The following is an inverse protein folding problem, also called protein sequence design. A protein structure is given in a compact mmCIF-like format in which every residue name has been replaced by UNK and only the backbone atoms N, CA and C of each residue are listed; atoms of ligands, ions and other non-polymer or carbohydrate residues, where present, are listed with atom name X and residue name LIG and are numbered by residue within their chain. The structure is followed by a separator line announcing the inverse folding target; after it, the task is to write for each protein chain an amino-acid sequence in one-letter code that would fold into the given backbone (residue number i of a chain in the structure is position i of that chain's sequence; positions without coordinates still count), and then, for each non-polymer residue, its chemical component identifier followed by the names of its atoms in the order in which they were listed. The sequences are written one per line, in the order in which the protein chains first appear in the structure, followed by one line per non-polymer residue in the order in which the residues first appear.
data_IF_674472979639
#
_entry.id   IF_674472979639
#
_cell.length_a   1.000
_cell.length_b   1.000
_cell.length_c   1.000
_cell.angle_alpha   90.00
_cell.angle_beta   90.00
_cell.angle_gamma   90.00
#
_symmetry.space_group_name_H-M   'P 1'
#
loop_
_entity.id
_entity.type
_entity.pdbx_description
1 polymer ?
#
# COMPACT_ATOMS: atom_id res chain seq x y z
N UNK A 1 7.54 13.09 45.28
CA UNK A 1 7.96 13.00 43.53
C UNK A 1 7.01 11.71 43.01
N UNK A 2 5.71 11.71 42.67
CA UNK A 2 5.00 10.34 42.35
C UNK A 2 5.65 10.20 40.68
N UNK A 3 6.11 9.35 40.64
CA UNK A 3 7.04 8.63 38.84
C UNK A 3 5.65 7.57 38.59
N UNK A 4 4.83 7.72 39.35
CA UNK A 4 3.26 6.85 38.62
C UNK A 4 3.10 6.95 37.33
N UNK A 5 2.49 6.50 36.31
CA UNK A 5 1.93 6.06 35.29
C UNK A 5 3.14 6.78 34.25
N UNK A 6 4.23 5.99 33.95
CA UNK A 6 5.25 5.62 32.71
C UNK A 6 4.31 4.29 31.97
N UNK A 7 3.46 4.16 31.92
CA UNK A 7 2.39 3.18 31.13
C UNK A 7 2.06 4.33 30.20
N UNK A 8 3.09 4.59 29.57
CA UNK A 8 2.50 5.94 28.26
C UNK A 8 2.00 4.83 27.20
N UNK A 9 0.68 4.68 27.07
CA UNK A 9 -0.26 3.55 26.09
C UNK A 9 0.43 3.33 25.07
N UNK A 10 0.87 2.19 24.62
CA UNK A 10 1.21 1.43 23.37
C UNK A 10 0.26 2.33 22.72
N UNK A 11 -0.37 3.15 22.35
CA UNK A 11 -1.52 3.50 20.97
C UNK A 11 -0.73 4.01 20.71
N UNK A 12 -1.26 3.77 19.35
CA UNK A 12 -0.84 4.56 17.76
C UNK A 12 -0.44 5.97 17.62
N UNK A 13 0.79 6.42 17.28
CA UNK A 13 0.79 8.31 17.17
C UNK A 13 0.37 8.27 15.84
N UNK A 14 -0.23 9.31 15.89
CA UNK A 14 -0.48 10.10 14.81
C UNK A 14 0.14 11.22 14.95
N UNK A 15 1.15 12.08 13.82
CA UNK A 15 1.49 13.53 13.86
C UNK A 15 1.05 13.76 12.30
N UNK A 16 1.00 15.07 12.58
CA UNK A 16 0.58 16.12 11.39
C UNK A 16 2.05 17.01 11.54
N UNK A 17 2.74 16.60 10.10
CA UNK A 17 3.90 17.51 9.84
C UNK A 17 3.86 18.23 8.64
N UNK A 18 4.19 19.79 8.54
CA UNK A 18 4.31 20.51 7.27
C UNK A 18 5.00 20.05 6.09
N UNK A 19 4.07 20.12 4.87
CA UNK A 19 5.02 19.59 3.46
C UNK A 19 5.99 20.21 2.92
N UNK A 20 7.41 20.56 3.26
CA UNK A 20 8.02 20.86 3.16
C UNK A 20 9.36 20.63 2.66
N UNK A 21 10.38 21.01 1.82
CA UNK A 21 11.82 20.47 1.69
C UNK A 21 12.44 19.30 2.58
N UNK A 22 12.54 20.15 3.85
CA UNK A 22 13.08 19.26 5.09
C UNK A 22 12.67 18.27 4.93
N UNK A 23 11.07 17.55 4.95
CA UNK A 23 10.43 16.08 4.64
C UNK A 23 11.74 15.36 4.33
N UNK A 24 12.13 15.81 3.07
CA UNK A 24 13.07 14.80 2.26
C UNK A 24 14.28 13.93 2.98
N UNK A 25 14.84 14.61 4.40
CA UNK A 25 15.57 14.54 5.50
C UNK A 25 14.70 13.13 6.00
N UNK A 26 13.87 13.18 6.03
CA UNK A 26 12.85 12.29 7.18
C UNK A 26 11.88 12.72 8.12
N UNK A 27 11.16 12.36 9.17
CA UNK A 27 9.89 12.94 9.68
C UNK A 27 10.55 13.00 11.01
N UNK A 28 10.21 14.14 11.82
CA UNK A 28 10.73 14.27 13.86
C UNK A 28 10.56 13.31 14.28
N UNK A 29 11.64 13.36 14.78
CA UNK A 29 10.62 12.04 15.86
C UNK A 29 10.05 12.37 17.10
N UNK A 30 8.96 11.37 17.70
CA UNK A 30 8.55 11.65 18.58
C UNK A 30 8.92 11.94 19.67
N UNK A 31 10.22 12.12 20.42
CA UNK A 31 10.41 12.37 21.77
C UNK A 31 11.07 13.26 22.08
N UNK A 32 10.98 14.56 20.76
CA UNK A 32 11.37 15.93 20.97
C UNK A 32 13.19 16.09 20.93
N UNK A 33 13.66 15.28 20.71
CA UNK A 33 15.47 14.85 19.74
C UNK A 33 15.03 16.12 19.11
N UNK A 34 16.11 16.70 18.29
CA UNK A 34 16.38 17.41 17.17
C UNK A 34 16.51 16.59 16.03
N UNK A 35 16.43 15.45 15.98
CA UNK A 35 16.26 14.51 14.83
C UNK A 35 15.65 14.14 14.10
N UNK A 36 15.95 14.36 12.34
CA UNK A 36 14.65 13.44 11.44
C UNK A 36 15.23 12.14 11.01
N UNK A 37 14.07 11.67 11.03
CA UNK A 37 14.03 9.55 11.09
C UNK A 37 13.67 9.24 9.88
N UNK A 38 14.49 8.25 8.83
CA UNK A 38 13.35 7.65 8.08
C UNK A 38 12.36 6.48 7.96
N UNK A 39 11.11 6.52 7.79
CA UNK A 39 9.93 5.66 7.90
C UNK A 39 10.39 4.65 6.95
N UNK A 40 9.62 3.79 7.60
CA UNK A 40 9.19 2.19 6.56
C UNK A 40 8.85 2.63 5.49
N UNK A 41 7.44 3.04 5.45
CA UNK A 41 6.66 2.80 4.18
C UNK A 41 6.27 4.53 4.27
N UNK A 42 6.44 4.98 2.78
CA UNK A 42 5.91 6.22 2.26
C UNK A 42 4.42 5.70 1.51
N UNK A 43 3.23 6.16 1.41
CA UNK A 43 2.19 6.36 0.97
C UNK A 43 1.84 7.87 0.57
N UNK A 44 2.01 7.58 -1.16
CA UNK A 44 2.13 8.93 -1.97
C UNK A 44 0.44 8.83 -2.88
N UNK A 45 -0.86 9.72 -2.09
CA UNK A 45 -1.82 9.37 -3.21
C UNK A 45 -1.45 10.51 -4.77
N UNK A 46 -1.93 9.90 -5.55
CA UNK A 46 -1.72 10.37 -6.84
C UNK A 46 -3.12 10.70 -7.60
N UNK A 47 -3.55 12.03 -8.09
CA UNK A 47 -4.21 11.84 -9.47
C UNK A 47 -4.00 11.96 -10.72
N UNK A 48 -4.78 10.97 -11.64
CA UNK A 48 -4.26 10.60 -12.92
C UNK A 48 -4.36 11.62 -13.40
N UNK A 49 -4.78 13.07 -13.78
CA UNK A 49 -4.87 13.76 -14.49
C UNK A 49 -3.77 15.37 -13.67
N UNK A 50 -2.92 14.93 -12.82
CA UNK A 50 -2.52 15.95 -11.88
C UNK A 50 -0.71 15.84 -12.62
N UNK A 51 -0.32 16.86 -13.37
CA UNK A 51 0.72 17.06 -14.21
C UNK A 51 0.92 18.16 -14.15
N UNK A 52 2.41 18.91 -13.92
CA UNK A 52 3.61 18.03 -13.46
C UNK A 52 3.10 17.21 -11.98
N UNK A 53 3.96 15.98 -11.75
CA UNK A 53 3.81 15.46 -10.06
C UNK A 53 3.54 16.98 -9.00
N UNK A 54 3.13 16.54 -7.75
CA UNK A 54 3.07 18.15 -7.09
C UNK A 54 3.11 17.42 -5.62
N UNK A 55 3.36 18.20 -4.54
CA UNK A 55 3.55 17.66 -3.48
C UNK A 55 4.59 16.95 -2.59
N UNK A 56 4.63 15.89 -2.19
CA UNK A 56 5.29 14.97 -1.71
C UNK A 56 5.42 14.27 -2.66
N UNK A 57 4.89 13.78 -3.93
CA UNK A 57 5.41 13.37 -5.14
C UNK A 57 6.32 14.08 -5.97
N UNK A 58 5.96 15.13 -6.31
CA UNK A 58 6.73 16.06 -6.72
C UNK A 58 7.78 16.58 -6.05
N UNK A 59 8.17 16.39 -5.16
CA UNK A 59 9.79 16.47 -3.77
C UNK A 59 10.38 15.44 -4.44
N UNK A 60 9.61 14.25 -4.56
CA UNK A 60 10.36 12.94 -4.14
C UNK A 60 11.43 12.98 -5.67
N UNK A 61 10.54 13.52 -6.75
CA UNK A 61 10.67 13.33 -7.87
C UNK A 61 11.30 14.10 -8.54
N UNK A 62 11.34 15.12 -7.85
CA UNK A 62 12.62 16.37 -7.87
C UNK A 62 14.17 15.89 -7.39
N UNK A 63 14.11 15.11 -6.17
CA UNK A 63 15.06 14.79 -5.63
C UNK A 63 15.60 13.39 -6.27
N UNK A 64 15.30 12.58 -7.37
CA UNK A 64 15.40 11.65 -8.04
C UNK A 64 15.64 12.01 -9.70
N UNK A 65 15.76 13.22 -9.83
CA UNK A 65 15.76 13.72 -10.98
C UNK A 65 14.76 13.47 -12.28
N UNK A 66 13.41 12.93 -11.82
CA UNK A 66 12.28 13.06 -12.84
C UNK A 66 11.83 11.12 -12.55
N UNK A 67 12.06 10.49 -11.97
CA UNK A 67 12.14 8.99 -11.82
C UNK A 67 10.71 8.64 -11.87
N UNK A 68 9.89 9.32 -10.72
CA UNK A 68 8.40 8.93 -10.95
C UNK A 68 7.85 9.55 -12.48
N UNK A 69 7.94 11.17 -12.50
CA UNK A 69 7.64 11.52 -14.16
C UNK A 69 7.92 10.48 -15.49
N UNK A 70 9.21 9.77 -15.06
CA UNK A 70 9.24 8.24 -16.21
C UNK A 70 8.60 7.13 -15.98
N UNK A 71 8.22 6.81 -15.22
CA UNK A 71 7.27 5.73 -14.83
C UNK A 71 5.91 6.11 -15.11
N UNK A 72 5.21 7.23 -15.06
CA UNK A 72 4.30 7.80 -15.15
C UNK A 72 4.06 7.80 -16.79
N UNK A 73 4.70 8.54 -17.01
CA UNK A 73 5.14 8.52 -18.77
C UNK A 73 5.21 7.15 -19.71
N UNK A 74 6.05 5.76 -18.98
CA UNK A 74 6.07 4.83 -19.29
C UNK A 74 4.53 4.35 -19.15
N UNK A 75 3.42 4.96 -18.77
CA UNK A 75 1.95 4.26 -18.34
C UNK A 75 2.53 3.21 -16.82
N UNK A 76 3.63 3.06 -16.59
CA UNK A 76 3.64 2.22 -15.30
C UNK A 76 3.33 2.82 -13.86
N UNK A 77 2.77 4.29 -13.74
CA UNK A 77 1.95 4.71 -12.54
C UNK A 77 0.87 5.66 -13.28
N UNK A 78 -0.27 5.76 -13.60
CA UNK A 78 -1.02 6.31 -14.04
C UNK A 78 -1.99 7.28 -13.37
N UNK A 79 -2.21 6.92 -11.84
CA UNK A 79 -2.90 7.65 -11.29
C UNK A 79 -4.45 7.28 -11.17
N UNK A 80 -4.53 6.28 -11.67
CA UNK A 80 -6.32 5.24 -11.92
C UNK A 80 -6.18 5.13 -10.61
N UNK A 81 -7.72 5.16 -10.22
CA UNK A 81 -8.54 4.46 -8.97
C UNK A 81 -8.21 2.99 -8.71
N UNK A 82 -7.75 3.30 -8.12
CA UNK A 82 -7.17 2.34 -6.72
C UNK A 82 -6.08 1.35 -7.09
N UNK A 83 -4.90 1.94 -8.31
CA UNK A 83 -3.68 1.72 -8.87
C UNK A 83 -2.67 2.00 -8.06
N UNK A 84 -2.08 0.50 -7.54
CA UNK A 84 -0.97 0.61 -6.31
C UNK A 84 0.75 0.52 -7.06
N UNK A 85 1.30 1.16 -6.54
CA UNK A 85 2.49 0.96 -7.07
C UNK A 85 3.71 1.18 -6.42
N UNK A 86 3.89 0.12 -6.29
CA UNK A 86 4.91 -0.24 -5.13
C UNK A 86 6.33 -0.19 -5.97
N UNK A 87 7.49 0.68 -4.88
CA UNK A 87 8.34 0.43 -5.55
C UNK A 87 9.29 0.59 -4.07
N UNK A 88 11.23 0.30 -4.51
CA UNK A 88 12.18 0.30 -3.25
C UNK A 88 12.39 2.10 -2.66
N UNK A 89 12.56 2.30 -1.83
CA UNK A 89 12.88 3.57 -1.64
C UNK A 89 14.52 4.08 -2.20
N UNK A 90 14.78 5.65 -2.06
CA UNK A 90 16.15 5.67 -1.86
C UNK A 90 16.72 6.14 -0.81
N UNK A 91 18.47 6.48 -0.73
CA UNK A 91 18.58 6.59 0.65
C UNK A 91 18.31 8.57 1.04
N UNK A 92 18.02 8.87 -0.76
CA UNK A 92 17.80 10.19 -0.59
C UNK A 92 16.38 10.98 0.21
N UNK A 93 15.69 9.65 0.14
CA UNK A 93 13.60 9.74 0.70
C UNK A 93 13.53 9.41 2.13
N UNK A 94 12.53 10.21 2.34
CA UNK A 94 12.39 10.19 3.95
C UNK A 94 11.50 8.14 4.29
N UNK A 95 11.58 7.29 3.05
CA UNK A 95 10.96 6.05 3.11
C UNK A 95 12.15 5.54 2.56
N UNK A 96 11.91 4.26 3.02
CA UNK A 96 12.55 2.45 2.76
C UNK A 96 11.48 1.94 1.48
N UNK A 97 10.50 2.26 1.71
CA UNK A 97 9.05 1.74 0.36
C UNK A 97 8.48 2.75 0.39
N UNK A 98 8.25 3.04 -1.01
CA UNK A 98 7.26 4.00 -1.35
C UNK A 98 5.84 3.25 -1.98
N UNK A 99 4.67 3.44 -2.02
CA UNK A 99 3.72 3.40 -2.37
C UNK A 99 3.28 4.36 -3.42
N UNK A 100 2.69 4.41 -4.76
CA UNK A 100 2.02 5.62 -5.25
C UNK A 100 0.44 4.74 -5.11
N UNK A 101 -0.39 5.50 -4.97
CA UNK A 101 -1.91 4.99 -4.90
C UNK A 101 -2.49 5.96 -5.37
N UNK A 102 -3.33 5.52 -6.31
CA UNK A 102 -3.68 5.86 -7.72
C UNK A 102 -5.35 6.62 -7.47
N UNK A 103 -5.77 8.07 -7.48
CA UNK A 103 -6.62 8.37 -6.67
C UNK A 103 -7.86 8.46 -8.08
N UNK A 104 -7.71 8.35 -9.19
CA UNK A 104 -8.51 8.91 -10.29
C UNK A 104 -8.45 10.34 -10.62
N UNK A 105 -9.12 10.88 -11.69
CA UNK A 105 -9.43 12.19 -12.34
C UNK A 105 -9.72 13.24 -10.56
N UNK A 106 -8.90 13.99 -10.79
CA UNK A 106 -9.06 15.50 -9.64
C UNK A 106 -10.33 15.67 -9.71
N UNK A 107 -10.77 16.19 -10.56
CA UNK A 107 -12.24 16.87 -10.31
C UNK A 107 -13.36 15.74 -10.30
N UNK A 108 -13.38 14.29 -10.04
CA UNK A 108 -14.46 13.64 -9.68
C UNK A 108 -14.14 13.01 -8.20
N UNK A 109 -13.08 13.60 -7.55
CA UNK A 109 -13.00 13.45 -6.11
C UNK A 109 -13.93 14.21 -5.36
N UNK A 110 -14.05 13.12 -4.36
CA UNK A 110 -15.33 13.63 -3.32
C UNK A 110 -15.25 13.12 -2.15
N UNK A 111 -16.00 13.28 -0.73
CA UNK A 111 -16.32 12.70 0.32
C UNK A 111 -16.19 11.18 0.11
N UNK A 112 -17.06 10.31 -0.86
CA UNK A 112 -17.04 9.34 -0.90
C UNK A 112 -15.34 8.86 -0.87
N UNK A 113 -14.81 9.01 -2.28
CA UNK A 113 -13.88 9.19 -2.58
C UNK A 113 -12.53 9.01 -1.70
N UNK A 114 -12.69 10.06 -0.90
CA UNK A 114 -12.14 10.55 0.08
C UNK A 114 -11.78 9.15 1.03
N UNK A 115 -13.12 9.08 1.61
CA UNK A 115 -13.27 7.49 2.61
C UNK A 115 -12.60 6.58 1.90
N UNK A 116 -12.82 6.03 0.89
CA UNK A 116 -12.35 4.52 0.18
C UNK A 116 -10.69 5.40 -0.18
N UNK A 117 -10.24 6.57 -0.16
CA UNK A 117 -8.74 5.99 -0.79
C UNK A 117 -7.83 6.07 1.08
N UNK A 118 -8.69 6.65 1.56
CA UNK A 118 -8.48 6.29 3.58
C UNK A 118 -8.32 4.59 3.94
N UNK A 119 -9.35 4.29 3.74
CA UNK A 119 -9.45 2.93 4.02
C UNK A 119 -8.46 1.92 3.32
N UNK A 120 -7.99 2.33 2.26
CA UNK A 120 -6.82 2.21 0.59
C UNK A 120 -5.73 1.91 2.15
N UNK A 121 -5.42 3.30 1.96
CA UNK A 121 -3.97 4.01 2.67
C UNK A 121 -4.15 2.99 3.67
N UNK A 122 -4.59 3.12 4.44
CA UNK A 122 -4.33 1.72 6.32
C UNK A 122 -4.58 0.05 5.48
N UNK A 123 -5.30 0.19 4.64
CA UNK A 123 -5.20 -1.52 4.35
C UNK A 123 -3.23 -1.63 3.91
N UNK A 124 -3.30 -1.05 2.58
CA UNK A 124 -1.93 -0.92 2.10
C UNK A 124 -0.59 -1.11 3.27
N UNK A 125 -0.93 -0.09 4.15
CA UNK A 125 0.52 -0.24 5.24
C UNK A 125 0.24 -1.68 6.25
N UNK A 126 -1.37 -1.95 6.81
CA UNK A 126 -1.25 -2.61 7.30
C UNK A 126 -0.31 -4.34 6.82
N UNK A 127 -1.17 -4.25 5.58
CA UNK A 127 -0.60 -5.23 4.78
C UNK A 127 0.59 -5.36 4.08
N UNK A 128 1.04 -4.17 3.96
CA UNK A 128 2.71 -4.67 3.94
C UNK A 128 3.79 -4.78 5.08
N UNK A 129 3.04 -4.87 6.66
CA UNK A 129 3.46 -5.15 7.96
C UNK A 129 4.25 -3.74 8.45
N UNK A 130 3.98 -2.92 7.50
CA UNK A 130 4.73 -2.01 7.77
C UNK A 130 4.96 -1.22 9.33
N UNK A 131 6.01 -0.70 10.02
CA UNK A 131 5.72 -0.20 11.42
C UNK A 131 5.84 1.04 11.78
N UNK A 132 6.35 2.16 10.52
CA UNK A 132 6.03 3.48 10.17
C UNK A 132 5.85 4.12 9.49
N UNK A 133 4.80 4.72 9.08
CA UNK A 133 3.92 5.13 8.16
C UNK A 133 4.17 7.25 7.62
N UNK A 134 4.59 7.29 6.42
CA UNK A 134 4.51 8.64 6.43
C UNK A 134 3.40 8.82 5.25
N UNK A 135 2.56 9.30 5.33
CA UNK A 135 0.96 9.50 4.12
C UNK A 135 1.11 11.15 3.85
N UNK A 136 1.33 11.10 2.49
CA UNK A 136 0.61 12.80 2.22
C UNK A 136 -0.61 12.80 1.99
N UNK A 137 -1.33 13.90 2.65
CA UNK A 137 -2.28 14.29 1.93
C UNK A 137 -2.84 15.22 0.67
N UNK A 138 -3.68 14.97 0.14
CA UNK A 138 -3.78 15.97 -1.35
C UNK A 138 -4.40 17.08 -0.62
N UNK A 139 -3.75 18.23 -0.82
CA UNK A 139 -4.23 19.36 -0.72
C UNK A 139 -4.14 20.63 -1.84
N UNK A 140 -3.59 20.08 -3.13
CA UNK A 140 -3.34 21.26 -4.27
C UNK A 140 -4.66 20.55 -5.19
N UNK A 141 -4.91 21.33 -5.80
CA UNK A 141 -5.95 21.39 -6.58
C UNK A 141 -7.56 20.54 -6.27
N UNK A 142 -7.44 20.41 -5.10
CA UNK A 142 -8.79 19.85 -4.61
C UNK A 142 -9.18 21.14 -3.43
N UNK A 143 -11.03 20.50 -3.14
CA UNK A 143 -11.45 21.72 -2.51
C UNK A 143 -11.06 20.99 -0.59
N UNK A 144 -10.64 21.90 0.25
CA UNK A 144 -10.22 22.01 1.24
C UNK A 144 -11.74 21.36 2.43
N UNK A 145 -12.48 20.95 1.34
CA UNK A 145 -12.89 20.36 2.49
C UNK A 145 -13.23 18.86 1.97
N UNK A 146 -12.50 18.42 1.40
CA UNK A 146 -12.27 17.04 0.46
C UNK A 146 -10.97 16.48 1.28
N UNK A 147 -10.04 17.75 1.73
CA UNK A 147 -8.89 17.25 2.26
C UNK A 147 -8.41 16.48 3.56
N UNK A 148 -10.02 17.74 4.28
CA UNK A 148 -10.80 17.54 5.81
C UNK A 148 -11.64 16.01 5.74
N UNK A 149 -11.94 15.73 5.13
CA UNK A 149 -12.93 14.85 4.88
C UNK A 149 -11.92 13.78 4.85
N UNK A 150 -10.88 13.73 3.80
CA UNK A 150 -10.12 12.17 3.93
C UNK A 150 -9.09 12.45 5.37
N UNK A 151 -8.49 13.13 5.97
CA UNK A 151 -7.97 13.25 7.13
C UNK A 151 -8.96 12.60 8.34
N UNK A 152 -10.52 12.98 7.82
CA UNK A 152 -11.06 12.45 9.10
C UNK A 152 -11.48 10.86 9.09
N UNK A 153 -11.76 10.56 7.81
CA UNK A 153 -11.75 8.95 7.48
C UNK A 153 -10.47 8.41 7.46
N UNK A 154 -9.06 8.96 7.64
CA UNK A 154 -7.77 8.19 8.00
C UNK A 154 -7.41 7.88 9.06
N UNK A 155 -8.12 8.99 10.45
CA UNK A 155 -8.01 8.88 11.51
C UNK A 155 -8.97 7.48 11.81
N UNK A 156 -9.73 7.60 11.18
CA UNK A 156 -11.21 6.25 11.67
C UNK A 156 -10.71 5.09 11.53
N UNK A 157 -10.13 4.89 10.34
CA UNK A 157 -9.62 4.04 9.47
C UNK A 157 -8.31 3.54 10.29
N UNK A 158 -7.34 4.38 10.53
CA UNK A 158 -6.45 3.88 11.41
C UNK A 158 -6.49 3.26 12.77
N UNK A 159 -7.84 3.57 13.70
CA UNK A 159 -8.11 3.58 14.78
C UNK A 159 -8.57 2.04 14.77
N UNK A 160 -9.67 1.80 13.57
CA UNK A 160 -10.59 1.11 13.13
C UNK A 160 -9.01 -0.20 12.82
N UNK A 161 -8.26 -0.04 12.25
CA UNK A 161 -6.99 -1.35 12.07
C UNK A 161 -6.46 -1.63 13.42
N UNK A 162 -5.97 -0.51 14.51
CA UNK A 162 -5.63 -0.80 15.66
C UNK A 162 -6.39 -1.61 16.83
N UNK A 163 -7.75 -1.75 16.53
CA UNK A 163 -9.06 -2.09 16.70
C UNK A 163 -8.93 -3.69 16.53
N UNK A 164 -8.88 -3.41 15.35
CA UNK A 164 -8.85 -5.05 15.40
C UNK A 164 -7.89 -6.00 15.14
N UNK A 165 -6.64 -4.92 15.15
CA UNK A 165 -5.15 -5.90 15.54
C UNK A 165 -5.05 -6.19 16.95
N UNK A 166 -5.58 -5.31 18.35
CA UNK A 166 -5.48 -5.46 19.86
C UNK A 166 -6.30 -6.99 19.60
N UNK A 167 -7.59 -6.97 18.73
CA UNK A 167 -8.64 -8.23 18.83
C UNK A 167 -7.90 -9.65 18.35
N UNK A 168 -6.97 -9.51 17.04
CA UNK A 168 -6.58 -10.57 16.77
C UNK A 168 -5.48 -10.89 18.13
N UNK A 169 -4.38 -9.87 18.38
CA UNK A 169 -3.44 -10.38 19.44
C UNK A 169 -3.87 -11.11 20.66
N UNK A 170 -5.52 -9.92 21.01
CA UNK A 170 -5.83 -11.01 22.52
C UNK A 170 -6.32 -12.40 22.16
N UNK A 171 -7.13 -12.56 20.64
CA UNK A 171 -7.49 -13.98 20.38
C UNK A 171 -6.38 -15.16 20.11
N UNK A 172 -5.16 -14.88 19.93
CA UNK A 172 -4.18 -15.60 19.67
C UNK A 172 -3.55 -15.77 21.22
N UNK A 173 -3.43 -15.21 22.25
CA UNK A 173 -2.81 -14.85 23.71
C UNK A 173 -4.10 -15.93 24.27
N UNK A 174 -4.88 -15.65 24.21
CA UNK A 174 -6.30 -16.71 24.74
C UNK A 174 -6.23 -18.16 24.52
N UNK A 175 -6.01 -18.39 22.69
CA UNK A 175 -5.92 -19.61 22.12
C UNK A 175 -4.51 -19.95 22.52
N UNK A 176 -3.21 -19.66 22.38
CA UNK A 176 -2.17 -19.57 23.15
C UNK A 176 -2.15 -20.49 24.21
N UNK A 177 -2.63 -19.78 25.41
CA UNK A 177 -2.93 -19.86 26.71
C UNK A 177 -3.25 -21.24 27.01
N UNK A 178 -4.85 -21.87 26.26
CA UNK A 178 -5.55 -22.83 25.91
C UNK A 178 -4.85 -23.92 25.89
N UNK A 179 -3.97 -23.88 24.17
CA UNK A 179 -3.24 -25.08 24.10
C UNK A 179 -2.28 -25.47 25.17
N UNK A 180 -1.59 -24.61 26.31
CA UNK A 180 -0.41 -24.76 27.13
C UNK A 180 -1.54 -25.50 28.38
N UNK A 181 -2.99 -25.22 28.43
CA UNK A 181 -4.08 -25.58 29.11
C UNK A 181 -4.04 -27.17 29.61
N UNK A 182 -3.64 -27.58 28.10
CA UNK A 182 -4.17 -28.78 27.65
C UNK A 182 -3.13 -29.97 28.46
N UNK A 183 -3.41 -30.64 29.53
CA UNK A 183 -2.60 -31.54 30.58
C UNK A 183 -2.22 -32.50 29.26
N UNK A 184 -0.83 -32.20 29.84
CA UNK A 184 0.03 -33.42 29.44
C UNK A 184 -0.66 -35.00 29.87
N UNK A 185 -1.17 -35.40 28.53
CA UNK A 185 -1.80 -36.86 28.91
C UNK A 185 -1.03 -38.08 29.55
N UNK A 186 -0.19 -37.70 29.85
CA UNK A 186 0.97 -38.74 30.06
C UNK A 186 0.79 -38.73 31.98
N UNK A 187 0.16 -38.47 32.77
CA UNK A 187 0.22 -38.84 33.96
C UNK A 187 -1.13 -40.24 34.29
N UNK A 188 -1.41 -40.75 33.91
CA UNK A 188 -2.84 -41.46 33.24
C UNK A 188 -2.40 -42.98 33.08
N UNK A 189 -1.66 -43.76 33.87
CA UNK A 189 -1.99 -45.37 33.57
C UNK A 189 -1.22 -46.19 32.41
N UNK A 190 0.02 -46.52 33.80
CA UNK A 190 0.01 -48.02 32.85
C UNK A 190 -0.92 -49.02 32.79
N UNK A 191 -1.44 -49.18 31.78
CA UNK A 191 -2.70 -50.10 31.66
C UNK A 191 -1.99 -51.17 30.77
N UNK A 192 -1.71 -52.21 31.28
CA UNK A 192 -1.40 -53.59 30.31
C UNK A 192 -2.65 -53.70 29.44
N UNK A 193 -2.31 -53.81 28.42
CA UNK A 193 -3.45 -54.14 27.03
C UNK A 193 -2.47 -54.52 26.14
N UNK A 194 -2.19 -55.60 26.03
CA UNK A 194 -1.91 -57.15 25.15
C UNK A 194 -3.25 -56.94 24.33
N UNK A 195 -3.53 -57.49 22.94
CA UNK A 195 -4.45 -58.07 22.56
C UNK A 195 -4.96 -57.36 21.29
N UNK A 196 -4.48 -58.15 19.90
CA UNK A 196 -4.87 -58.13 18.67
C UNK A 196 -4.99 -57.26 17.81
N UNK A 197 -4.16 -57.87 17.11
CA UNK A 197 -4.22 -57.14 15.20
C UNK A 197 -5.67 -57.38 14.65
N UNK A 198 -6.20 -56.59 13.60
CA UNK A 198 -6.54 -56.52 12.61
C UNK A 198 -6.94 -55.46 11.87
N UNK A 199 -6.99 -55.38 10.44
CA UNK A 199 -7.94 -54.48 9.82
C UNK A 199 -7.49 -53.24 8.96
N UNK A 200 -6.83 -53.72 8.06
CA UNK A 200 -6.57 -52.72 7.02
C UNK A 200 -7.23 -52.62 6.20
N UNK A 201 -7.59 -51.44 5.73
CA UNK A 201 -9.01 -50.90 5.09
C UNK A 201 -8.99 -49.65 4.75
N UNK A 202 -8.29 -49.54 3.55
CA UNK A 202 -8.12 -48.36 2.88
C UNK A 202 -9.40 -47.71 2.14
N UNK A 203 -9.64 -46.14 2.35
CA UNK A 203 -10.66 -45.41 1.59
C UNK A 203 -10.19 -45.36 0.36
N UNK A 204 -11.24 -45.68 -1.11
CA UNK A 204 -11.43 -45.41 -2.33
C UNK A 204 -11.39 -43.71 -2.53
N UNK A 205 -10.42 -43.66 -3.43
CA UNK A 205 -10.50 -42.50 -3.74
C UNK A 205 -11.66 -42.44 -4.65
N UNK A 206 -13.15 -41.14 -4.09
CA UNK A 206 -13.96 -40.86 -5.42
C UNK A 206 -13.40 -39.11 -5.91
N UNK A 207 -13.40 -39.89 -7.05
CA UNK A 207 -13.13 -38.40 -8.39
C UNK A 207 -14.39 -38.08 -8.59
N UNK A 208 -13.97 -36.56 -7.58
CA UNK A 208 -15.22 -35.53 -8.50
C UNK A 208 -15.25 -34.72 -9.30
N UNK A 209 -16.36 -34.70 -10.04
CA UNK A 209 -16.33 -34.23 -11.68
C UNK A 209 -15.71 -32.86 -11.95
N UNK A 210 -15.66 -32.28 -12.67
CA UNK A 210 -15.29 -30.85 -13.32
C UNK A 210 -16.13 -31.02 -14.26
N UNK A 211 -16.42 -29.67 -13.48
CA UNK A 211 -17.64 -28.77 -13.77
C UNK A 211 -17.44 -27.83 -14.31
N UNK A 212 -17.43 -27.54 -15.96
CA UNK A 212 -17.35 -26.73 -16.99
C UNK A 212 -18.01 -25.15 -16.98
N UNK A 213 -17.32 -24.58 -16.69
CA UNK A 213 -17.54 -22.99 -16.34
C UNK A 213 -17.59 -22.45 -18.20
N UNK A 214 -18.72 -21.92 -18.97
CA UNK A 214 -19.11 -21.34 -19.91
C UNK A 214 -17.99 -20.21 -20.32
N UNK A 215 -17.84 -19.65 -21.66
CA UNK A 215 -17.32 -18.47 -21.93
C UNK A 215 -18.54 -17.42 -21.98
N UNK A 216 -17.99 -16.49 -21.55
CA UNK A 216 -19.21 -15.01 -21.53
C UNK A 216 -18.88 -14.91 -22.97
N UNK A 217 -19.95 -14.93 -23.69
CA UNK A 217 -20.10 -13.87 -24.91
C UNK A 217 -19.84 -12.15 -24.60
N UNK A 218 -18.58 -12.10 -25.49
CA UNK A 218 -18.21 -10.65 -25.13
C UNK A 218 -18.87 -9.90 -26.67
N UNK A 219 -19.86 -9.00 -26.54
CA UNK A 219 -20.80 -8.30 -27.16
C UNK A 219 -20.15 -7.52 -27.65
N UNK A 220 -19.59 -6.99 -29.12
CA UNK A 220 -18.91 -6.14 -29.82
C UNK A 220 -20.00 -4.93 -29.44
N UNK A 221 -19.18 -3.76 -29.19
CA UNK A 221 -19.87 -1.89 -28.98
C UNK A 221 -19.89 -1.65 -30.41
N UNK A 222 -21.02 -1.20 -30.83
CA UNK A 222 -20.92 -0.50 -32.33
C UNK A 222 -21.44 1.01 -31.98
N UNK A 223 -20.85 2.16 -31.56
CA UNK A 223 -20.67 3.35 -32.25
C UNK A 223 -19.92 4.02 -31.30
N UNK A 224 -18.77 5.20 -32.10
CA UNK A 224 -19.08 5.53 -33.33
C UNK A 224 -20.21 6.98 -33.45
N UNK A 225 -19.37 8.46 -32.45
CA UNK A 225 -19.98 9.59 -33.09
C UNK A 225 -18.50 10.19 -32.40
N UNK A 226 -18.43 10.83 -34.32
CA UNK A 226 -17.92 12.29 -34.53
C UNK A 226 -16.66 13.01 -34.02
N UNK A 227 -15.44 12.73 -34.59
CA UNK A 227 -14.42 13.74 -34.60
C UNK A 227 -14.71 14.98 -35.10
N UNK A 228 -15.25 15.82 -34.11
CA UNK A 228 -15.27 17.08 -34.91
C UNK A 228 -13.60 17.44 -34.62
N UNK A 229 -13.28 18.16 -35.63
CA UNK A 229 -11.89 18.98 -36.16
C UNK A 229 -12.55 19.98 -35.97
N UNK A 230 -11.43 20.92 -35.17
CA UNK A 230 -11.07 22.44 -35.09
C UNK A 230 -9.41 23.03 -36.38
N UNK A 231 -10.32 23.26 -37.57
CA UNK A 231 -9.33 23.90 -38.32
C UNK A 231 -8.81 25.22 -37.83
N UNK A 232 -7.82 25.38 -37.31
CA UNK A 232 -7.22 26.62 -36.77
C UNK A 232 -5.83 27.17 -37.92
N UNK A 233 -5.94 27.66 -38.66
CA UNK A 233 -4.85 28.21 -39.31
C UNK A 233 -4.03 29.63 -38.63
N UNK A 234 -3.10 29.77 -38.89
CA UNK A 234 -2.44 31.09 -38.80
C UNK A 234 -1.20 30.54 -37.23
N UNK A 235 -0.19 31.14 -37.40
CA UNK A 235 0.92 31.68 -38.55
C UNK A 235 2.58 31.36 -38.31
N UNK A 236 3.35 31.06 -39.34
CA UNK A 236 4.57 31.31 -39.35
C UNK A 236 5.58 31.63 -37.48
N UNK A 237 6.53 30.62 -37.77
CA UNK A 237 8.25 31.34 -37.76
C UNK A 237 8.68 30.14 -37.81
N UNK A 238 9.06 30.68 -38.97
CA UNK A 238 10.46 29.50 -39.58
C UNK A 238 12.36 29.69 -38.33
N UNK A 239 12.37 28.83 -37.84
CA UNK A 239 13.63 28.46 -37.35
C UNK A 239 14.45 27.36 -38.02
N UNK A 240 15.60 27.80 -38.56
CA UNK A 240 16.66 26.83 -38.60
C UNK A 240 16.69 25.70 -38.66
N UNK A 241 16.58 24.52 -39.76
CA UNK A 241 16.92 23.48 -40.28
C UNK A 241 18.46 23.17 -39.90
N UNK A 242 18.58 22.00 -38.88
CA UNK A 242 20.06 21.49 -38.45
C UNK A 242 19.72 20.68 -39.48
N UNK A 243 21.46 19.61 -40.25
CA UNK A 243 21.28 18.39 -40.90
C UNK A 243 20.77 17.30 -39.92
N UNK A 244 20.09 16.44 -39.53
CA UNK A 244 20.48 15.13 -38.72
C UNK A 244 21.12 13.97 -39.60
N UNK A 245 22.23 14.19 -39.33
CA UNK A 245 23.16 13.02 -39.68
C UNK A 245 22.52 11.40 -39.22
N UNK A 246 22.12 10.61 -40.24
CA UNK A 246 21.52 9.64 -40.22
C UNK A 246 22.65 8.24 -39.49
N UNK A 247 22.43 8.08 -38.39
CA UNK A 247 23.24 6.81 -38.26
C UNK A 247 23.51 5.68 -38.83
N UNK A 248 24.15 5.09 -39.76
CA UNK A 248 24.43 3.99 -40.32
C UNK A 248 24.20 2.53 -39.66
N UNK A 249 23.69 1.86 -40.15
CA UNK A 249 22.81 0.48 -40.08
C UNK A 249 24.06 -0.33 -39.33
N UNK A 250 24.04 -0.84 -38.21
CA UNK A 250 25.25 -1.76 -37.95
C UNK A 250 24.77 -2.94 -38.24
N UNK A 251 25.51 -3.88 -39.17
CA UNK A 251 25.43 -5.17 -39.96
C UNK A 251 25.42 -6.24 -38.55
N UNK A 252 24.59 -6.73 -37.45
CA UNK A 252 25.23 -7.91 -36.88
C UNK A 252 24.81 -9.27 -37.48
N UNK A 253 25.77 -9.66 -38.06
CA UNK A 253 26.04 -11.32 -38.46
C UNK A 253 25.84 -11.87 -37.05
N UNK A 254 24.87 -12.98 -37.58
CA UNK A 254 24.73 -14.20 -37.24
C UNK A 254 25.17 -14.99 -36.75
N UNK A 255 26.03 -15.49 -35.42
CA UNK A 255 26.61 -16.66 -35.38
C UNK A 255 25.26 -17.13 -33.97
N UNK A 256 24.82 -18.46 -34.35
CA UNK A 256 24.33 -19.29 -33.33
C UNK A 256 25.31 -20.48 -33.35
N UNK A 257 26.07 -20.85 -32.81
CA UNK A 257 26.68 -22.35 -32.65
C UNK A 257 25.83 -22.64 -31.57
N UNK A 258 24.63 -23.66 -31.67
CA UNK A 258 24.35 -24.34 -31.00
C UNK A 258 25.38 -25.60 -29.77
N UNK A 259 25.43 -25.28 -28.31
CA UNK A 259 26.11 -26.19 -27.53
C UNK A 259 24.69 -26.67 -27.03
N UNK A 260 24.33 -27.94 -27.43
CA UNK A 260 23.55 -28.80 -26.94
C UNK A 260 23.94 -29.38 -25.69
N UNK A 261 24.19 -28.79 -24.25
CA UNK A 261 24.41 -29.09 -22.91
C UNK A 261 23.11 -30.11 -22.42
N UNK A 262 22.92 -31.38 -21.77
CA UNK A 262 22.16 -32.03 -21.79
C UNK A 262 22.24 -31.11 -20.02
N UNK A 263 21.09 -31.18 -19.39
CA UNK A 263 21.06 -30.80 -18.13
C UNK A 263 21.10 -31.73 -16.99
N UNK A 264 22.11 -32.07 -16.29
CA UNK A 264 22.55 -32.31 -15.39
C UNK A 264 21.01 -32.53 -14.28
N UNK A 265 20.38 -33.46 -14.36
CA UNK A 265 18.90 -33.43 -13.25
C UNK A 265 19.67 -33.20 -11.82
N UNK A 266 19.34 -31.98 -11.22
CA UNK A 266 19.86 -31.39 -9.50
C UNK A 266 19.16 -32.75 -9.16
N UNK A 267 20.06 -32.98 -7.79
CA UNK A 267 19.60 -33.86 -7.17
C UNK A 267 18.49 -33.75 -6.26
N UNK A 268 17.59 -34.66 -6.23
CA UNK A 268 16.40 -34.44 -5.50
C UNK A 268 16.38 -33.71 -3.94
N UNK A 269 15.97 -32.54 -3.91
CA UNK A 269 16.52 -31.67 -2.75
C UNK A 269 15.30 -32.62 -1.58
N UNK A 270 15.67 -32.42 -0.41
CA UNK A 270 14.98 -32.71 0.42
C UNK A 270 13.65 -31.96 0.50
N UNK A 271 12.67 -32.46 0.64
CA UNK A 271 11.31 -31.63 1.09
C UNK A 271 11.77 -30.16 2.15
N UNK A 272 11.26 -29.51 1.77
CA UNK A 272 11.72 -28.22 2.28
C UNK A 272 10.38 -28.47 3.99
N UNK A 273 11.05 -28.39 4.99
CA UNK A 273 9.90 -28.01 5.66
C UNK A 273 8.70 -27.49 5.66
N UNK A 274 7.60 -27.62 6.15
CA UNK A 274 6.21 -26.52 5.61
C UNK A 274 6.25 -25.29 5.80
N UNK A 275 6.23 -24.19 5.54
CA UNK A 275 6.44 -22.81 6.10
C UNK A 275 5.34 -23.02 7.20
N UNK A 276 6.73 -22.54 8.35
CA UNK A 276 5.78 -21.80 9.59
C UNK A 276 4.94 -20.59 9.16
N UNK A 277 3.20 -20.92 9.73
CA UNK A 277 2.46 -20.17 9.57
C UNK A 277 2.82 -18.64 9.39
N UNK A 278 2.92 -17.74 8.37
CA UNK A 278 3.39 -16.34 7.97
C UNK A 278 2.10 -15.83 9.51
N UNK A 279 2.96 -15.25 10.47
CA UNK A 279 1.89 -14.12 11.40
C UNK A 279 1.43 -12.90 10.67
N UNK A 280 0.23 -13.02 11.02
CA UNK A 280 -0.73 -11.64 10.20
C UNK A 280 0.81 -10.36 11.03
N UNK A 281 0.29 -9.29 9.97
CA UNK A 281 1.50 -7.98 9.92
C UNK A 281 0.47 -7.45 11.16
N UNK A 282 1.04 -7.07 12.35
CA UNK A 282 0.90 -6.00 12.87
C UNK A 282 0.65 -4.58 12.51
N UNK A 283 0.04 -3.83 12.85
CA UNK A 283 -0.13 -2.70 12.24
C UNK A 283 0.82 -1.45 12.42
N UNK A 284 0.94 -0.74 11.72
CA UNK A 284 1.83 0.64 12.27
C UNK A 284 1.47 1.21 13.36
N UNK A 285 2.60 1.32 14.13
CA UNK A 285 2.47 2.06 15.43
C UNK A 285 2.88 3.72 15.39
N UNK A 286 3.23 4.34 14.41
CA UNK A 286 3.50 5.06 14.36
C UNK A 286 3.14 5.96 12.98
N UNK A 287 2.63 7.11 12.28
CA UNK A 287 1.81 7.71 11.35
C UNK A 287 2.11 9.05 11.75
N UNK A 288 2.80 9.18 10.55
CA UNK A 288 3.52 10.67 9.85
C UNK A 288 2.39 11.31 8.83
N UNK A 289 1.49 12.22 8.68
CA UNK A 289 0.70 13.15 7.87
C UNK A 289 1.08 13.69 7.30
N UNK A 290 1.79 14.45 6.24
CA UNK A 290 2.22 15.57 5.85
C UNK A 290 1.14 15.97 4.76
N UNK A 291 0.76 17.69 5.27
CA UNK A 291 -0.05 18.39 4.50
C UNK A 291 0.51 19.70 3.98
N UNK A 292 -0.02 20.63 3.47
CA UNK A 292 0.31 22.07 2.91
C UNK A 292 0.48 22.70 4.31
N UNK A 293 1.29 23.51 4.74
CA UNK A 293 1.57 24.33 5.95
C UNK A 293 0.20 25.17 6.20
N UNK A 294 -0.38 25.49 5.30
CA UNK A 294 -2.22 26.66 5.24
C UNK A 294 -2.77 25.67 6.02
N UNK A 295 -2.61 23.91 5.76
CA UNK A 295 -3.93 23.07 6.17
C UNK A 295 -3.81 22.32 7.76
N UNK A 296 -1.93 22.36 7.98
CA UNK A 296 -1.49 21.86 9.17
C UNK A 296 -2.22 22.07 10.37
N UNK A 297 -2.33 23.63 11.00
CA UNK A 297 -2.74 24.32 12.10
C UNK A 297 -3.98 23.83 12.26
N UNK A 298 -4.57 23.90 11.35
CA UNK A 298 -6.35 22.96 11.02
C UNK A 298 -6.13 21.42 11.67
N UNK A 299 -5.53 20.64 10.79
CA UNK A 299 -5.28 18.97 11.09
C UNK A 299 -4.62 19.17 12.87
N UNK A 300 -3.93 19.90 13.03
CA UNK A 300 -3.29 19.30 14.60
C UNK A 300 -4.51 19.96 15.54
N UNK A 301 -5.38 20.83 15.65
CA UNK A 301 -6.16 21.18 16.27
C UNK A 301 -7.48 20.07 15.98
N UNK A 302 -7.59 19.43 15.01
CA UNK A 302 -8.44 18.08 15.32
C UNK A 302 -8.01 17.38 15.91
N UNK A 303 -6.73 16.87 15.88
CA UNK A 303 -6.24 15.61 16.63
C UNK A 303 -5.95 16.51 18.26
N UNK A 304 -5.63 17.79 18.59
CA UNK A 304 -5.56 17.93 20.00
C UNK A 304 -6.97 18.75 20.79
N UNK A 305 -8.20 18.39 19.96
CA UNK A 305 -9.14 18.96 19.82
C UNK A 305 -10.18 17.92 21.13
N UNK A 306 -10.82 18.31 21.63
CA UNK A 306 -11.84 17.39 22.36
C UNK A 306 -12.32 16.19 21.70
N UNK A 307 -12.10 15.18 22.13
CA UNK A 307 -12.91 14.06 21.20
C UNK A 307 -14.04 14.19 20.97
N UNK A 308 -14.04 13.87 19.87
CA UNK A 308 -15.46 14.33 18.28
C UNK A 308 -16.22 13.25 18.89
N UNK A 309 -17.50 13.45 19.28
CA UNK A 309 -18.62 12.57 19.59
C UNK A 309 -18.18 11.85 18.36
N UNK A 310 -19.40 10.57 18.49
CA UNK A 310 -18.99 9.85 17.42
C UNK A 310 -20.03 9.90 16.13
N UNK A 311 -19.68 10.18 15.34
CA UNK A 311 -20.37 10.64 13.95
C UNK A 311 -21.51 9.02 13.95
N UNK A 312 -22.76 9.32 14.64
CA UNK A 312 -23.64 8.25 14.32
C UNK A 312 -24.27 8.30 12.74
N UNK A 313 -23.57 7.21 12.01
CA UNK A 313 -23.71 7.01 10.54
C UNK A 313 -25.48 7.07 10.73
N UNK A 314 -25.89 8.15 9.51
CA UNK A 314 -27.72 8.17 9.83
C UNK A 314 -27.81 6.63 9.26
N UNK A 315 -28.87 6.66 9.88
CA UNK A 315 -29.45 4.99 9.73
C UNK A 315 -30.53 5.19 8.75
N UNK A 316 -29.73 4.61 7.62
CA UNK A 316 -30.25 4.67 6.48
C UNK A 316 -31.92 3.84 6.78
N UNK A 317 -32.93 4.49 7.17
CA UNK A 317 -34.14 4.59 7.20
C UNK A 317 -34.68 4.30 5.77
N UNK A 318 -34.55 3.07 5.21
CA UNK A 318 -35.55 2.56 4.13
C UNK A 318 -37.04 2.53 4.29
#
# INVERSE_FOLDING_TARGET
MDRSDASDGEGARVLVEPLERDILGGVRELEGEAGRTRVDLGLIPLFSDQRPLQGLAGLIDWRSSGRLSALARAGLCTGELGEQVLMPGDRRWPVDRLVLVGLGAQADFDEAKAQAAAGRLVDVATRLGAAQVLIELPSIGIERTQTEALFGALIEAVEAALRDSARARRRRLEAAAEAVAEPDPTEGGAGEHEGEQAGNSHPEVASAEQDRADPIAVEPDPGGEDLAEPTGDEDDEADAARPLESPEPAEHGARSDAIEATPERPPAEDPEPDPEPVEDPEPPLHWWIVADEGVVARLRRVLSGPPRPARHAPSLHT
#
